data_IF_545915570777
#
_entry.id   IF_545915570777
#
_cell.length_a   1.000
_cell.length_b   1.000
_cell.length_c   1.000
_cell.angle_alpha   90.00
_cell.angle_beta   90.00
_cell.angle_gamma   90.00
#
_symmetry.space_group_name_H-M   'P 1'
#
loop_
_entity.id
_entity.type
_entity.pdbx_description
1 polymer ?
#
# COMPACT_ATOMS: atom_id res chain seq x y z
N UNK A 1 9.93 -2.57 -7.89
CA UNK A 1 9.31 -0.89 -7.38
C UNK A 1 7.67 -1.20 -8.03
N UNK A 2 6.69 -0.99 -6.76
CA UNK A 2 5.82 -1.17 -7.63
C UNK A 2 4.83 0.68 -7.59
N UNK A 3 3.85 0.51 -8.49
CA UNK A 3 3.79 2.25 -8.64
C UNK A 3 1.92 2.02 -9.13
N UNK A 4 0.89 2.45 -8.56
CA UNK A 4 -0.12 2.46 -8.95
C UNK A 4 -0.69 3.94 -9.54
N UNK A 5 -1.41 4.11 -10.37
CA UNK A 5 -1.36 5.48 -11.09
C UNK A 5 -3.16 5.22 -11.53
N UNK A 6 -4.07 6.25 -10.91
CA UNK A 6 -5.34 6.11 -10.69
C UNK A 6 -5.23 8.13 -11.55
N UNK A 7 -5.96 8.22 -12.84
CA UNK A 7 -6.82 9.37 -13.28
C UNK A 7 -7.39 9.77 -12.50
N UNK A 8 -7.57 11.45 -11.89
CA UNK A 8 -7.95 12.09 -10.80
C UNK A 8 -7.61 13.45 -11.42
N UNK A 9 -9.26 14.07 -11.09
CA UNK A 9 -9.01 15.80 -11.43
C UNK A 9 -7.93 16.25 -10.62
N UNK A 10 -8.16 17.51 -11.07
CA UNK A 10 -6.68 18.77 -10.19
C UNK A 10 -8.04 18.79 -8.90
N UNK A 11 -7.08 18.83 -7.42
CA UNK A 11 -7.67 19.26 -6.30
C UNK A 11 -7.01 18.11 -5.33
N UNK A 12 -7.59 18.59 -4.31
CA UNK A 12 -7.04 17.91 -2.99
C UNK A 12 -7.85 16.51 -2.40
N UNK A 13 -6.89 15.35 -2.25
CA UNK A 13 -7.88 14.21 -2.32
C UNK A 13 -7.24 13.54 -0.84
N UNK A 14 -8.05 12.38 -0.10
CA UNK A 14 -7.73 11.93 0.88
C UNK A 14 -7.29 10.51 0.54
N UNK A 15 -6.29 9.83 0.60
CA UNK A 15 -6.01 8.27 -0.02
C UNK A 15 -5.67 7.70 1.00
N UNK A 16 -7.00 6.68 0.69
CA UNK A 16 -7.01 5.68 2.23
C UNK A 16 -6.04 3.92 1.55
N UNK A 17 -5.15 3.64 1.98
CA UNK A 17 -4.39 2.68 1.53
C UNK A 17 -4.73 1.24 2.92
N UNK A 18 -5.46 0.54 2.59
CA UNK A 18 -5.92 -0.75 2.90
C UNK A 18 -4.37 -2.10 3.36
N UNK A 19 -3.56 -1.60 4.39
CA UNK A 19 -2.96 -3.35 4.12
C UNK A 19 -3.53 -4.26 5.18
N UNK A 20 -3.28 -5.33 4.83
CA UNK A 20 -2.99 -6.56 5.57
C UNK A 20 -1.85 -7.38 5.11
N UNK A 21 -0.92 -7.82 6.74
CA UNK A 21 -0.20 -9.21 6.07
C UNK A 21 -0.93 -10.24 6.14
N UNK A 22 -1.26 -11.07 5.39
CA UNK A 22 -1.80 -12.42 4.74
C UNK A 22 -0.57 -13.52 4.46
N UNK A 23 0.62 -13.10 3.98
CA UNK A 23 1.69 -14.22 3.72
C UNK A 23 2.45 -14.90 5.20
N UNK A 24 3.03 -13.95 5.35
CA UNK A 24 3.51 -14.03 6.50
C UNK A 24 2.61 -14.54 8.18
N UNK A 25 2.36 -15.75 8.05
CA UNK A 25 1.77 -16.07 9.02
C UNK A 25 1.89 -16.60 10.25
N UNK A 26 1.21 -16.30 11.63
CA UNK A 26 1.55 -16.40 13.13
C UNK A 26 1.90 -17.97 13.37
N UNK A 27 1.98 -18.52 13.03
CA UNK A 27 2.17 -19.98 13.56
C UNK A 27 3.42 -19.95 13.74
N UNK A 28 3.93 -21.00 14.89
CA UNK A 28 5.39 -20.66 15.46
C UNK A 28 6.88 -21.27 14.52
N UNK A 29 6.43 -20.85 12.97
CA UNK A 29 7.51 -20.99 11.92
C UNK A 29 7.94 -20.29 11.20
N UNK A 30 9.52 -20.65 11.25
CA UNK A 30 10.50 -19.16 10.70
C UNK A 30 9.63 -18.33 9.86
N UNK A 31 8.50 -18.92 9.10
CA UNK A 31 7.60 -17.93 8.42
C UNK A 31 7.29 -17.02 8.94
N UNK A 32 6.92 -16.95 10.63
CA UNK A 32 6.23 -15.79 11.30
C UNK A 32 7.01 -14.61 11.77
N UNK A 33 8.53 -14.96 11.53
CA UNK A 33 9.42 -13.96 11.58
C UNK A 33 9.90 -12.76 10.74
N UNK A 34 9.26 -13.01 9.57
CA UNK A 34 9.06 -12.35 8.64
C UNK A 34 8.50 -11.00 8.94
N UNK A 35 9.15 -10.03 8.26
CA UNK A 35 8.98 -8.08 8.21
C UNK A 35 8.94 -7.30 6.80
N UNK A 36 7.65 -7.08 6.71
CA UNK A 36 7.46 -6.47 5.37
C UNK A 36 7.45 -4.96 5.44
N UNK A 37 8.23 -4.26 5.27
CA UNK A 37 8.88 -2.81 5.81
C UNK A 37 9.52 -2.67 4.14
N UNK A 38 8.72 -1.32 3.85
CA UNK A 38 8.42 -0.48 2.96
C UNK A 38 8.46 1.35 2.81
N UNK A 39 8.76 2.01 2.23
CA UNK A 39 8.74 3.47 1.85
C UNK A 39 7.15 3.30 1.36
N UNK A 40 6.14 4.25 1.47
CA UNK A 40 5.50 4.92 1.31
C UNK A 40 5.44 6.40 0.72
N UNK A 41 5.37 6.61 -0.65
CA UNK A 41 5.01 7.98 -1.51
C UNK A 41 4.06 8.20 -2.33
N UNK A 42 3.38 9.20 -1.90
CA UNK A 42 2.15 9.95 -2.47
C UNK A 42 2.47 11.20 -3.27
N UNK A 43 2.24 11.21 -4.67
CA UNK A 43 2.82 12.45 -5.41
C UNK A 43 4.09 12.66 -5.27
N UNK A 44 4.92 11.11 -5.18
CA UNK A 44 6.36 11.61 -5.24
C UNK A 44 7.09 12.03 -3.97
N UNK A 45 5.91 12.32 -2.79
CA UNK A 45 6.65 12.64 -1.39
C UNK A 45 6.35 11.33 -0.53
N UNK A 46 7.63 11.20 0.45
CA UNK A 46 7.69 10.11 1.14
C UNK A 46 6.75 10.36 2.29
N UNK A 47 5.79 9.79 2.37
CA UNK A 47 4.56 9.76 3.31
C UNK A 47 4.44 8.90 4.77
N UNK A 48 5.03 7.79 4.26
CA UNK A 48 5.75 7.17 5.30
C UNK A 48 7.46 6.30 5.42
N UNK A 49 7.93 6.46 5.79
CA UNK A 49 9.55 5.93 5.79
C UNK A 49 9.42 4.33 6.41
N UNK A 50 9.93 2.90 5.67
CA UNK A 50 9.69 2.17 6.76
C UNK A 50 8.77 1.74 7.40
N UNK A 51 7.83 1.38 6.49
CA UNK A 51 6.08 1.13 7.25
C UNK A 51 6.05 -0.73 7.26
N UNK A 52 6.37 -0.86 8.63
CA UNK A 52 6.01 -2.38 9.07
C UNK A 52 4.66 -2.14 9.12
N UNK A 53 3.52 -3.17 8.41
CA UNK A 53 2.61 -3.19 8.40
C UNK A 53 1.81 -4.29 9.53
N UNK A 54 2.82 -5.41 9.98
CA UNK A 54 2.39 -6.39 11.04
C UNK A 54 2.57 -5.06 12.30
N UNK A 55 3.29 -4.52 12.81
CA UNK A 55 3.34 -3.41 13.62
C UNK A 55 1.93 -2.77 13.74
N UNK A 56 1.99 -1.97 12.36
CA UNK A 56 1.62 -1.13 12.21
C UNK A 56 -0.72 -1.54 12.29
N UNK A 57 -1.17 -3.09 12.19
CA UNK A 57 -1.84 -4.00 12.08
C UNK A 57 -1.89 -4.51 13.99
N UNK A 58 -1.08 -4.68 14.30
CA UNK A 58 -0.90 -5.16 16.17
C UNK A 58 -0.77 -6.31 15.90
N UNK A 59 -0.75 -7.37 14.98
CA UNK A 59 -0.61 -8.34 14.28
C UNK A 59 -0.24 -8.66 12.62
N UNK A 60 -0.79 -10.65 12.50
CA UNK A 60 -0.92 -10.73 11.00
C UNK A 60 -2.09 -10.89 10.81
N UNK A 61 -2.62 -11.12 9.25
CA UNK A 61 -4.26 -10.97 9.26
C UNK A 61 -5.21 -9.77 9.76
N UNK A 62 -4.62 -9.13 9.94
CA UNK A 62 -5.11 -7.74 10.28
C UNK A 62 -5.13 -6.51 9.23
N UNK A 63 -6.02 -5.88 9.12
CA UNK A 63 -6.41 -5.15 8.61
C UNK A 63 -5.82 -3.69 9.16
N UNK A 64 -4.76 -2.70 8.39
CA UNK A 64 -4.84 -1.37 9.19
C UNK A 64 -5.25 -0.80 7.80
N UNK A 65 -5.67 0.49 8.09
CA UNK A 65 -5.75 1.86 7.11
C UNK A 65 -5.34 3.30 7.21
N UNK A 66 -4.63 3.58 6.58
CA UNK A 66 -3.60 4.82 6.26
C UNK A 66 -4.36 5.77 5.46
N UNK A 67 -4.40 7.11 6.13
CA UNK A 67 -4.95 7.98 5.31
C UNK A 67 -4.38 9.20 5.29
N UNK A 68 -3.86 9.40 3.83
CA UNK A 68 -2.33 10.35 3.09
C UNK A 68 -3.73 11.33 2.62
N UNK A 69 -3.02 12.99 2.67
CA UNK A 69 -3.40 14.03 2.01
C UNK A 69 -3.04 14.24 0.80
N UNK A 70 -3.15 14.14 -0.59
CA UNK A 70 -2.79 14.57 -1.64
C UNK A 70 -3.47 15.52 -2.42
N UNK A 71 -2.19 16.25 -3.19
CA UNK A 71 -2.87 17.54 -3.82
C UNK A 71 -2.43 16.88 -5.48
N UNK A 72 -3.48 16.62 -6.07
CA UNK A 72 -3.59 16.22 -7.90
C UNK A 72 -3.55 17.39 -8.32
N UNK A 73 -2.30 17.62 -9.02
CA UNK A 73 -1.88 18.81 -10.43
C UNK A 73 -2.28 18.22 -11.73
N UNK A 74 -1.61 16.65 -11.86
CA UNK A 74 -1.54 16.94 -13.36
C UNK A 74 -2.27 15.41 -13.79
N UNK A 75 -3.24 15.79 -13.73
CA UNK A 75 -4.86 14.48 -14.02
C UNK A 75 -4.41 13.32 -12.96
N UNK A 76 -3.42 13.13 -12.55
CA UNK A 76 -3.15 11.66 -12.32
C UNK A 76 -2.66 11.39 -10.18
N UNK A 77 -3.55 11.26 -10.26
CA UNK A 77 -2.68 10.35 -8.88
C UNK A 77 -1.91 9.23 -8.52
N UNK A 78 -0.67 9.14 -7.93
CA UNK A 78 0.62 8.63 -8.25
C UNK A 78 0.74 8.24 -6.63
N UNK A 79 0.88 7.15 -6.76
CA UNK A 79 1.61 6.04 -5.36
C UNK A 79 2.45 5.55 -5.77
N UNK A 80 3.29 5.50 -4.69
CA UNK A 80 4.67 4.35 -4.93
C UNK A 80 4.83 3.55 -3.62
N UNK A 81 5.31 2.33 -4.16
CA UNK A 81 5.72 1.74 -2.58
C UNK A 81 7.14 1.18 -3.24
N UNK A 82 7.56 1.26 -2.43
CA UNK A 82 9.33 1.02 -2.30
C UNK A 82 9.99 0.26 -1.33
N UNK A 83 10.76 -0.87 -1.41
CA UNK A 83 11.58 -2.11 -0.42
C UNK A 83 12.74 -1.39 -0.87
N UNK A 84 13.28 -0.49 0.18
CA UNK A 84 14.54 -0.05 0.88
C UNK A 84 15.63 -0.51 1.15
N UNK A 85 15.87 -2.22 0.86
CA UNK A 85 16.30 -3.10 1.57
C UNK A 85 16.46 -3.47 2.67
N UNK A 86 15.45 -2.92 4.04
CA UNK A 86 15.14 -3.62 5.08
C UNK A 86 13.85 -4.60 5.39
N UNK A 87 14.05 -5.33 6.68
CA UNK A 87 12.93 -6.34 6.74
C UNK A 87 13.71 -7.60 6.17
N UNK A 88 12.83 -8.52 6.66
CA UNK A 88 13.02 -9.90 5.67
C UNK A 88 13.34 -9.87 4.08
N UNK A 89 14.82 -10.42 3.99
CA UNK A 89 14.79 -10.82 2.42
C UNK A 89 14.72 -12.19 1.73
N UNK A 90 14.88 -13.12 3.36
CA UNK A 90 14.62 -15.02 3.41
C UNK A 90 13.27 -15.68 3.63
N UNK A 91 12.43 -14.87 3.63
CA UNK A 91 11.21 -15.46 4.71
C UNK A 91 10.01 -14.45 3.94
N UNK A 92 9.08 -15.51 2.94
CA UNK A 92 8.74 -16.94 3.17
C UNK A 92 9.77 -17.89 2.08
N UNK A 93 10.01 -17.19 1.05
CA UNK A 93 11.42 -17.71 0.28
C UNK A 93 12.38 -16.51 0.14
N UNK A 94 13.74 -17.12 -0.41
CA UNK A 94 14.35 -15.72 -1.01
C UNK A 94 13.83 -14.68 -2.08
N UNK A 95 13.89 -13.48 -2.03
CA UNK A 95 13.24 -12.76 -2.48
C UNK A 95 12.86 -11.71 -2.27
N UNK A 96 12.71 -10.62 -3.01
CA UNK A 96 12.01 -9.45 -2.42
C UNK A 96 10.48 -9.58 -2.17
N UNK A 97 10.70 -9.27 -0.42
CA UNK A 97 9.62 -8.82 -0.05
C UNK A 97 8.70 -7.67 -0.34
N UNK A 98 8.11 -7.68 -1.88
CA UNK A 98 7.40 -6.46 -1.95
C UNK A 98 6.12 -6.16 -1.21
N UNK A 99 4.92 -4.71 -1.13
CA UNK A 99 4.02 -4.30 -0.56
C UNK A 99 2.85 -5.39 -0.77
N UNK A 100 2.72 -5.64 0.42
CA UNK A 100 0.76 -6.40 0.37
C UNK A 100 0.02 -5.15 0.25
N UNK A 101 -0.51 -4.72 -0.83
CA UNK A 101 -1.77 -3.86 -1.11
C UNK A 101 -3.14 -4.30 -1.38
N UNK A 102 -3.71 -4.28 -0.39
CA UNK A 102 -5.29 -4.84 -0.20
C UNK A 102 -6.55 -3.74 -0.87
N UNK A 103 -6.25 -2.84 -1.21
CA UNK A 103 -7.06 -2.18 -1.41
C UNK A 103 -6.19 -0.44 -1.60
N UNK A 104 -7.05 0.45 -2.50
CA UNK A 104 -6.86 1.80 -2.40
C UNK A 104 -7.94 2.28 -2.73
N UNK A 105 -8.51 3.11 -2.07
CA UNK A 105 -9.63 4.16 -1.96
C UNK A 105 -9.28 5.71 -2.38
N UNK A 106 -10.10 6.29 -2.65
CA UNK A 106 -9.83 7.78 -2.98
C UNK A 106 -10.61 8.96 -3.08
N UNK A 107 -10.94 9.32 -2.04
CA UNK A 107 -12.17 10.54 -1.99
C UNK A 107 -11.73 11.85 -2.35
N UNK A 108 -12.28 12.43 -3.09
CA UNK A 108 -12.37 14.04 -2.81
C UNK A 108 -12.74 15.11 -2.04
N UNK A 109 -12.20 15.74 -1.48
CA UNK A 109 -11.77 16.61 -0.61
C UNK A 109 -12.87 17.72 -1.23
N UNK A 110 -13.42 18.14 -2.30
CA UNK A 110 -13.96 18.69 -2.96
C UNK A 110 -15.32 17.57 -3.65
N UNK A 111 -16.43 18.04 -2.92
CA UNK A 111 -17.67 16.72 -3.24
C UNK A 111 -18.18 17.31 -4.67
N UNK A 112 -17.71 16.78 -5.66
CA UNK A 112 -18.17 16.88 -6.94
C UNK A 112 -18.54 15.49 -7.10
N UNK A 113 -20.09 15.00 -7.67
CA UNK A 113 -20.66 14.11 -7.45
C UNK A 113 -20.22 13.53 -9.10
N UNK A 114 -18.91 12.50 -8.83
CA UNK A 114 -18.97 11.89 -10.18
C UNK A 114 -18.50 10.44 -9.13
N UNK A 115 -19.52 9.27 -9.58
CA UNK A 115 -19.36 8.32 -9.34
C UNK A 115 -18.16 7.12 -10.02
N UNK A 116 -17.43 7.18 -9.84
CA UNK A 116 -16.71 6.40 -10.70
C UNK A 116 -16.23 4.77 -10.55
N UNK A 117 -17.09 3.99 -10.99
CA UNK A 117 -16.82 2.34 -10.44
C UNK A 117 -15.29 2.18 -10.95
N UNK A 118 -14.35 1.73 -9.52
CA UNK A 118 -13.01 1.06 -10.02
C UNK A 118 -13.26 -0.64 -10.52
N UNK A 119 -13.34 -1.01 -11.61
CA UNK A 119 -13.29 -1.94 -11.71
C UNK A 119 -11.85 -3.22 -11.50
N UNK A 120 -11.93 -3.85 -10.43
CA UNK A 120 -10.34 -4.92 -10.38
C UNK A 120 -10.45 -6.15 -11.12
N UNK A 121 -9.25 -6.36 -11.86
CA UNK A 121 -8.86 -7.68 -12.45
C UNK A 121 -8.41 -7.97 -11.69
N UNK A 122 -8.48 -9.31 -10.80
CA UNK A 122 -7.39 -9.64 -10.54
C UNK A 122 -6.27 -10.17 -11.72
N UNK A 123 -5.17 -10.76 -11.34
CA UNK A 123 -3.90 -11.41 -11.79
C UNK A 123 -3.25 -12.33 -10.90
N UNK A 124 -3.81 -13.88 -10.83
CA UNK A 124 -2.82 -14.45 -10.34
C UNK A 124 -1.53 -14.49 -10.92
N UNK A 125 -0.24 -14.63 -10.22
CA UNK A 125 1.01 -14.71 -10.89
C UNK A 125 1.17 -15.84 -11.03
N UNK A 126 1.43 -16.83 -12.18
CA UNK A 126 1.90 -17.73 -12.15
C UNK A 126 3.58 -18.00 -12.61
#
# INVERSE_FOLDING_TARGET
MESREGRAAHGNYTVKIHFAEIIIRGNKSFHSLGRQIFNVYIQGKLESEDFDVVQAAQGVEKVVVKEFKAVVKNKTLETHFHWAGKGTTAIPSRGTCGPLISAISVESGEFRPYSFLVKYRSFSLS
#
